data_IF_628426688411
#
_entry.id   IF_628426688411
#
_cell.length_a   1.000
_cell.length_b   1.000
_cell.length_c   1.000
_cell.angle_alpha   90.00
_cell.angle_beta   90.00
_cell.angle_gamma   90.00
#
_symmetry.space_group_name_H-M   'P 1'
#
loop_
_entity.id
_entity.type
_entity.pdbx_description
1 polymer ?
#
# COMPACT_ATOMS: atom_id res chain seq x y z
N UNK A 1 -26.55 18.04 17.50
CA UNK A 1 -25.53 17.80 19.00
C UNK A 1 -24.67 16.82 18.27
N UNK A 2 -24.83 16.45 16.99
CA UNK A 2 -24.06 15.26 16.69
C UNK A 2 -22.49 15.48 15.78
N UNK A 3 -22.96 16.43 14.91
CA UNK A 3 -22.02 17.11 14.08
C UNK A 3 -20.48 17.70 14.67
N UNK A 4 -20.63 18.27 16.09
CA UNK A 4 -19.72 18.92 16.86
C UNK A 4 -18.45 17.16 17.34
N UNK A 5 -19.25 16.18 17.16
CA UNK A 5 -18.74 15.20 18.12
C UNK A 5 -17.84 14.54 16.92
N UNK A 6 -18.53 14.45 15.84
CA UNK A 6 -17.69 13.94 14.71
C UNK A 6 -16.82 14.56 14.28
N UNK A 7 -16.39 15.73 14.11
CA UNK A 7 -15.31 17.17 14.10
C UNK A 7 -14.29 16.73 14.91
N UNK A 8 -15.06 16.54 16.32
CA UNK A 8 -13.65 15.99 17.66
C UNK A 8 -13.18 14.45 17.01
N UNK A 9 -13.80 14.07 16.52
CA UNK A 9 -13.23 12.16 16.24
C UNK A 9 -12.87 12.32 15.15
N UNK A 10 -13.04 13.04 14.40
CA UNK A 10 -12.24 13.46 12.74
C UNK A 10 -11.05 14.61 13.02
N UNK A 11 -10.80 15.40 14.19
CA UNK A 11 -9.78 15.79 14.46
C UNK A 11 -8.78 15.28 15.46
N UNK A 12 -9.31 14.43 16.70
CA UNK A 12 -8.31 13.25 16.99
C UNK A 12 -7.88 12.05 16.13
N UNK A 13 -8.23 11.30 15.30
CA UNK A 13 -7.94 10.64 13.83
C UNK A 13 -6.71 11.29 13.32
N UNK A 14 -7.06 12.63 12.95
CA UNK A 14 -6.10 13.71 12.15
C UNK A 14 -4.93 13.39 12.94
N UNK A 15 -5.00 14.07 14.51
CA UNK A 15 -3.99 14.09 15.79
C UNK A 15 -3.38 12.79 15.55
N UNK A 16 -4.08 11.64 15.99
CA UNK A 16 -3.21 10.59 15.78
C UNK A 16 -2.29 10.23 14.65
N UNK A 17 -3.04 10.40 13.88
CA UNK A 17 -2.02 10.30 12.56
C UNK A 17 -0.68 11.11 12.60
N UNK A 18 -1.10 12.17 12.70
CA UNK A 18 0.38 12.83 12.91
C UNK A 18 1.31 12.70 13.79
N UNK A 19 1.00 12.15 15.37
CA UNK A 19 1.82 11.67 16.55
C UNK A 19 2.51 10.66 16.34
N UNK A 20 1.56 9.38 15.15
CA UNK A 20 2.48 8.56 14.64
C UNK A 20 3.70 8.33 13.67
N UNK A 21 3.63 9.32 12.69
CA UNK A 21 3.86 10.00 11.61
C UNK A 21 5.38 10.32 12.62
N UNK A 22 5.70 10.93 13.77
CA UNK A 22 7.20 11.51 13.98
C UNK A 22 8.09 10.11 14.91
N UNK A 23 7.33 8.92 14.93
CA UNK A 23 8.18 7.71 15.31
C UNK A 23 9.09 7.13 14.39
N UNK A 24 9.07 7.52 13.16
CA UNK A 24 9.74 6.82 12.19
C UNK A 24 10.99 7.18 11.60
N UNK A 25 11.62 8.04 12.48
CA UNK A 25 12.92 8.88 12.68
C UNK A 25 13.93 8.10 13.21
N UNK A 26 13.90 6.72 13.72
CA UNK A 26 15.32 6.30 14.45
C UNK A 26 15.58 5.73 13.11
N UNK A 27 17.22 5.91 12.60
CA UNK A 27 17.91 5.19 12.43
C UNK A 27 18.54 3.99 13.14
N UNK A 28 17.88 2.72 12.91
CA UNK A 28 18.19 1.72 14.01
C UNK A 28 19.29 0.93 13.20
N UNK A 29 20.05 1.14 13.72
CA UNK A 29 20.91 0.26 12.81
C UNK A 29 20.54 -1.86 13.34
N UNK A 30 19.10 -1.81 12.63
CA UNK A 30 18.81 -3.44 13.47
C UNK A 30 20.08 -4.30 12.45
N UNK A 31 20.98 -4.86 13.26
CA UNK A 31 21.06 -6.49 12.44
C UNK A 31 20.57 -6.98 11.37
N UNK A 32 20.54 -7.39 10.48
CA UNK A 32 19.89 -7.71 9.58
C UNK A 32 20.42 -9.59 9.97
N UNK A 33 18.73 -9.91 10.70
CA UNK A 33 18.12 -11.15 11.19
C UNK A 33 17.78 -11.85 9.90
N UNK A 34 18.69 -12.73 9.05
CA UNK A 34 18.25 -13.57 8.19
C UNK A 34 17.07 -14.15 8.26
N UNK A 35 16.00 -14.98 8.97
CA UNK A 35 14.85 -15.05 9.70
C UNK A 35 14.08 -13.73 9.44
N UNK A 36 13.71 -12.69 10.14
CA UNK A 36 13.02 -11.76 9.46
C UNK A 36 12.95 -11.27 8.37
N UNK A 37 14.38 -11.42 7.65
CA UNK A 37 14.25 -10.79 6.11
C UNK A 37 13.45 -11.97 5.31
N UNK A 38 13.52 -13.21 5.72
CA UNK A 38 12.88 -14.46 4.90
C UNK A 38 11.12 -14.26 5.13
N UNK A 39 11.27 -14.12 6.73
CA UNK A 39 9.33 -13.78 6.66
C UNK A 39 9.18 -12.58 6.12
N UNK A 40 9.50 -11.40 5.71
CA UNK A 40 9.41 -10.10 5.03
C UNK A 40 8.95 -10.38 3.80
N UNK A 41 10.00 -11.52 3.04
CA UNK A 41 9.91 -11.47 1.89
C UNK A 41 8.89 -12.45 1.44
N UNK A 42 8.74 -13.40 2.37
CA UNK A 42 8.02 -14.62 2.40
C UNK A 42 6.39 -13.55 1.99
N UNK A 43 6.07 -12.43 3.74
CA UNK A 43 4.73 -11.87 3.71
C UNK A 43 4.65 -10.64 2.61
N UNK A 44 5.60 -10.07 1.59
CA UNK A 44 5.39 -9.56 0.44
C UNK A 44 4.54 -10.16 -0.74
N UNK A 45 5.36 -11.75 -0.41
CA UNK A 45 4.88 -12.09 -1.82
C UNK A 45 3.53 -12.76 -1.87
N UNK A 46 3.20 -13.16 -0.36
CA UNK A 46 1.88 -13.57 -0.24
C UNK A 46 1.42 -12.13 -0.87
N UNK A 47 1.60 -10.42 -0.15
CA UNK A 47 0.75 -9.69 -0.22
C UNK A 47 0.69 -9.17 -2.34
N UNK A 48 1.54 -9.65 -2.71
CA UNK A 48 1.84 -9.56 -4.22
C UNK A 48 0.56 -10.49 -4.68
N UNK A 49 0.49 -11.33 -4.67
CA UNK A 49 -0.52 -12.40 -4.95
C UNK A 49 -1.90 -12.11 -5.01
N UNK A 50 -2.57 -10.87 -4.05
CA UNK A 50 -3.69 -10.57 -3.65
C UNK A 50 -4.30 -9.75 -5.34
N UNK A 51 -3.25 -8.87 -6.19
CA UNK A 51 -3.55 -7.86 -6.71
C UNK A 51 -4.29 -8.97 -8.23
N UNK A 52 -3.51 -10.23 -8.50
CA UNK A 52 -3.98 -10.84 -9.73
C UNK A 52 -5.11 -11.77 -8.88
N UNK A 53 -5.04 -12.07 -7.72
CA UNK A 53 -6.47 -12.96 -7.49
C UNK A 53 -7.23 -11.88 -7.34
N UNK A 54 -7.05 -10.87 -7.22
CA UNK A 54 -8.39 -9.86 -7.42
C UNK A 54 -9.06 -9.85 -9.08
N UNK A 55 -8.07 -9.77 -9.60
CA UNK A 55 -8.34 -9.66 -11.15
C UNK A 55 -8.98 -10.78 -11.88
N UNK A 56 -8.63 -11.81 -11.28
CA UNK A 56 -9.32 -12.96 -11.48
C UNK A 56 -10.74 -13.09 -10.92
N UNK A 57 -10.88 -12.15 -9.67
CA UNK A 57 -12.64 -12.91 -9.08
C UNK A 57 -13.30 -11.21 -9.97
N UNK A 58 -12.67 -10.63 -9.98
CA UNK A 58 -13.24 -9.27 -10.81
C UNK A 58 -13.82 -9.66 -12.38
N UNK A 59 -12.73 -10.31 -12.61
CA UNK A 59 -12.98 -10.98 -13.98
C UNK A 59 -13.86 -11.94 -14.63
N UNK A 60 -14.16 -13.03 -12.64
CA UNK A 60 -14.71 -14.03 -13.29
C UNK A 60 -16.39 -13.07 -12.57
N UNK A 61 -16.85 -12.23 -12.51
CA UNK A 61 -17.92 -11.54 -12.41
C UNK A 61 -18.48 -10.69 -13.80
N UNK A 62 -18.11 -10.68 -14.65
CA UNK A 62 -18.11 -9.90 -15.40
C UNK A 62 -18.38 -10.81 -16.42
N UNK A 63 -19.50 -10.50 -17.56
CA UNK A 63 -19.74 -11.24 -18.57
C UNK A 63 -18.94 -11.46 -19.40
N UNK A 64 -19.13 -12.91 -19.80
CA UNK A 64 -18.06 -13.54 -20.52
C UNK A 64 -17.34 -12.88 -21.83
N UNK A 65 -18.37 -12.63 -22.21
CA UNK A 65 -17.73 -11.85 -23.76
C UNK A 65 -16.25 -10.83 -23.04
N UNK A 66 -16.25 -10.20 -22.10
CA UNK A 66 -15.80 -9.06 -21.65
C UNK A 66 -14.30 -9.19 -20.32
N UNK A 67 -14.45 -10.51 -20.30
CA UNK A 67 -13.50 -11.20 -19.06
C UNK A 67 -12.27 -11.10 -19.19
N UNK A 68 -12.22 -11.60 -20.56
CA UNK A 68 -10.34 -11.24 -20.82
C UNK A 68 -9.67 -9.38 -21.40
N UNK A 69 -10.87 -8.93 -21.65
CA UNK A 69 -10.71 -6.74 -21.11
C UNK A 69 -10.35 -7.26 -19.78
N UNK A 70 -11.16 -7.07 -18.78
CA UNK A 70 -11.00 -7.03 -17.77
C UNK A 70 -9.45 -7.88 -16.80
N UNK A 71 -9.25 -8.86 -17.38
CA UNK A 71 -7.87 -9.62 -16.99
C UNK A 71 -6.93 -8.67 -17.46
N UNK A 72 -6.77 -8.39 -19.31
CA UNK A 72 -5.63 -7.63 -19.15
C UNK A 72 -5.63 -6.56 -19.31
N UNK A 73 -6.54 -5.53 -18.45
CA UNK A 73 -6.31 -4.44 -17.76
C UNK A 73 -5.88 -4.18 -16.41
N UNK A 74 -6.30 -5.24 -15.97
CA UNK A 74 -5.64 -5.75 -14.53
C UNK A 74 -4.08 -5.89 -14.40
N UNK A 75 -3.23 -6.63 -15.55
CA UNK A 75 -1.93 -6.94 -16.06
C UNK A 75 -1.15 -5.49 -16.39
N UNK A 76 -2.22 -5.06 -17.09
CA UNK A 76 -1.62 -3.54 -17.40
C UNK A 76 -1.53 -2.68 -16.45
N UNK A 77 -2.74 -2.70 -15.70
CA UNK A 77 -2.01 -1.79 -13.92
C UNK A 77 -1.27 -2.32 -13.46
N UNK A 78 -0.76 -3.61 -13.02
CA UNK A 78 -0.04 -4.18 -12.26
C UNK A 78 1.16 -3.63 -12.74
N UNK A 79 1.54 -3.67 -13.79
CA UNK A 79 2.58 -3.35 -14.74
C UNK A 79 3.39 -1.89 -14.77
N UNK A 80 1.97 -1.39 -14.86
CA UNK A 80 2.22 0.30 -14.41
C UNK A 80 2.58 0.70 -13.09
N UNK A 81 1.81 0.42 -12.00
CA UNK A 81 1.87 0.56 -11.08
C UNK A 81 3.39 0.13 -10.01
N UNK A 82 4.04 -1.25 -10.27
CA UNK A 82 5.33 -1.20 -10.34
C UNK A 82 6.32 -0.33 -10.53
N UNK A 83 6.15 0.11 -12.49
CA UNK A 83 7.32 1.29 -12.67
C UNK A 83 7.22 2.43 -11.70
N UNK A 84 5.71 2.97 -11.45
CA UNK A 84 5.25 3.97 -10.85
C UNK A 84 5.98 4.16 -9.36
N UNK A 85 5.79 3.08 -9.07
CA UNK A 85 6.18 2.90 -7.69
C UNK A 85 7.48 2.97 -7.36
N UNK A 86 8.55 2.48 -8.19
CA UNK A 86 10.25 2.53 -8.01
C UNK A 86 10.72 3.85 -8.40
N UNK A 87 9.51 4.60 -9.09
CA UNK A 87 10.49 5.80 -9.89
C UNK A 87 10.24 6.76 -8.77
N UNK A 88 8.63 7.18 -8.37
CA UNK A 88 8.51 8.36 -7.57
C UNK A 88 7.78 7.29 -5.81
N UNK A 89 6.81 6.37 -6.13
CA UNK A 89 5.90 6.49 -5.06
C UNK A 89 7.33 5.79 -3.56
N UNK A 90 7.94 5.10 -4.26
CA UNK A 90 8.52 4.89 -2.60
C UNK A 90 9.68 5.83 -2.22
N UNK A 91 10.02 6.84 -3.13
CA UNK A 91 10.38 8.40 -2.79
C UNK A 91 9.56 9.42 -1.92
N UNK A 92 8.49 9.03 -2.15
CA UNK A 92 7.16 9.26 -1.97
C UNK A 92 6.75 9.03 -0.55
N UNK A 93 6.98 8.08 -0.06
CA UNK A 93 6.61 7.54 0.70
C UNK A 93 7.47 7.26 1.85
N UNK A 94 8.71 6.72 1.89
CA UNK A 94 9.85 6.59 2.39
C UNK A 94 11.54 7.63 2.78
N UNK A 95 10.99 8.54 1.43
CA UNK A 95 11.65 9.81 1.36
C UNK A 95 12.51 10.59 2.58
N UNK A 96 13.53 11.20 3.12
CA UNK A 96 13.89 11.50 4.21
C UNK A 96 13.17 12.74 4.94
N UNK A 97 12.37 13.20 3.75
CA UNK A 97 11.62 14.40 4.49
C UNK A 97 10.32 14.31 4.82
N UNK A 98 9.59 15.19 5.20
CA UNK A 98 7.89 15.09 6.45
C UNK A 98 7.32 15.05 5.89
N UNK A 99 7.08 14.52 4.20
CA UNK A 99 5.96 14.46 3.29
C UNK A 99 6.75 13.44 2.19
N UNK A 100 8.23 13.00 2.52
CA UNK A 100 8.30 11.45 1.43
C UNK A 100 9.21 12.22 0.39
N UNK A 101 10.48 12.28 0.14
CA UNK A 101 11.07 13.69 -0.88
C UNK A 101 11.94 14.30 -0.07
#
# INVERSE_FOLDING_TARGET
MTHHLARKLMLLVVFGIFTSFSVFGSSQDVPIDTGSTAWMLVSTALVLLMVPGLAMFYGGLVRTKNVLGTMMHSFVAMSIMTILWILVGYSMCFGPNVLGG
#
